data_IF_531400461523
#
_entry.id   IF_531400461523
#
_cell.length_a   1.000
_cell.length_b   1.000
_cell.length_c   1.000
_cell.angle_alpha   90.00
_cell.angle_beta   90.00
_cell.angle_gamma   90.00
#
_symmetry.space_group_name_H-M   'P 1'
#
loop_
_entity.id
_entity.type
_entity.pdbx_description
1 polymer ?
#
# COMPACT_ATOMS: atom_id res chain seq x y z
N UNK A 1 3.18 -17.26 30.57
CA UNK A 1 3.54 -16.83 29.12
C UNK A 1 2.06 -16.33 29.15
N UNK A 2 1.36 -15.04 29.29
CA UNK A 2 -0.09 -14.97 29.17
C UNK A 2 -0.47 -15.14 27.58
N UNK A 3 -1.30 -15.72 27.04
CA UNK A 3 -1.72 -16.76 25.96
C UNK A 3 -1.77 -16.11 24.69
N UNK A 4 -1.04 -14.74 24.26
CA UNK A 4 -1.33 -14.36 23.12
C UNK A 4 -2.68 -13.49 22.85
N UNK A 5 -3.39 -13.36 23.74
CA UNK A 5 -5.38 -13.12 23.40
C UNK A 5 -4.96 -11.10 22.76
N UNK A 6 -5.24 -11.25 22.16
CA UNK A 6 -5.15 -9.84 21.50
C UNK A 6 -6.08 -9.32 22.64
N UNK A 7 -5.92 -8.15 23.28
CA UNK A 7 -7.05 -7.20 24.16
C UNK A 7 -8.21 -6.46 23.63
N UNK A 8 -7.92 -6.31 22.18
CA UNK A 8 -9.00 -5.78 21.48
C UNK A 8 -9.92 -6.50 21.04
N UNK A 9 -11.24 -6.22 21.47
CA UNK A 9 -12.84 -7.05 21.15
C UNK A 9 -13.01 -5.60 19.56
N UNK A 10 -12.96 -6.58 18.68
CA UNK A 10 -13.60 -5.88 17.25
C UNK A 10 -14.83 -5.89 17.16
N UNK A 11 -15.72 -4.59 17.34
CA UNK A 11 -16.65 -4.81 17.47
C UNK A 11 -17.20 -4.33 15.94
N UNK A 12 -18.26 -5.09 15.12
CA UNK A 12 -19.18 -4.83 13.82
C UNK A 12 -19.09 -2.88 13.43
N UNK A 13 -18.76 -2.38 13.84
CA UNK A 13 -18.41 -0.82 14.04
C UNK A 13 -17.13 -0.84 13.40
N UNK A 14 -15.97 -1.46 14.21
CA UNK A 14 -14.90 -1.46 14.04
C UNK A 14 -14.27 -2.37 12.63
N UNK A 15 -15.11 -3.31 12.14
CA UNK A 15 -14.80 -3.90 11.48
C UNK A 15 -15.51 -3.05 10.18
N UNK A 16 -16.53 -2.31 10.19
CA UNK A 16 -16.83 -1.60 8.80
C UNK A 16 -16.09 -0.45 8.91
N UNK A 17 -15.48 -0.09 9.34
CA UNK A 17 -14.35 1.64 9.58
C UNK A 17 -12.96 0.76 9.18
N UNK A 18 -12.48 -0.28 9.29
CA UNK A 18 -11.36 -0.97 8.67
C UNK A 18 -11.78 -1.09 7.08
N UNK A 19 -12.98 -1.52 6.98
CA UNK A 19 -12.75 -1.83 5.37
C UNK A 19 -12.84 -0.69 4.67
N UNK A 20 -13.82 0.33 5.39
CA UNK A 20 -14.21 1.73 4.61
C UNK A 20 -12.11 2.58 4.57
N UNK A 21 -11.47 2.18 5.37
CA UNK A 21 -10.29 2.84 5.35
C UNK A 21 -9.23 1.73 4.65
N UNK A 22 -9.72 0.83 3.95
CA UNK A 22 -9.08 -0.14 2.97
C UNK A 22 -9.50 -0.31 1.99
N UNK A 23 -10.64 0.30 1.85
CA UNK A 23 -11.10 0.52 0.50
C UNK A 23 -10.73 0.92 -0.83
N UNK A 24 -9.47 1.66 -0.65
CA UNK A 24 -8.70 2.08 -1.48
C UNK A 24 -6.91 1.42 -1.27
N UNK A 25 -6.70 0.14 -1.07
CA UNK A 25 -5.71 -0.25 -0.52
C UNK A 25 -5.27 -0.99 -1.77
N UNK A 26 -4.26 -1.28 -2.23
CA UNK A 26 -3.63 -2.50 -2.88
C UNK A 26 -2.45 -3.02 -2.35
N UNK A 27 -2.37 -4.27 -2.56
CA UNK A 27 -1.05 -4.94 -2.18
C UNK A 27 -0.31 -5.61 -3.45
N UNK A 28 1.07 -4.78 -3.05
CA UNK A 28 1.98 -5.03 -4.52
C UNK A 28 2.98 -6.19 -4.32
N UNK A 29 3.22 -6.60 -5.24
CA UNK A 29 3.85 -8.26 -4.82
C UNK A 29 5.09 -7.90 -5.71
N UNK A 30 6.27 -8.35 -5.27
CA UNK A 30 7.30 -8.43 -5.78
C UNK A 30 7.90 -9.85 -6.25
N UNK A 31 8.84 -9.85 -7.39
CA UNK A 31 9.06 -11.50 -7.68
C UNK A 31 10.06 -11.51 -6.76
N UNK A 32 11.27 -11.23 -6.78
CA UNK A 32 12.69 -11.18 -6.55
C UNK A 32 12.88 -10.74 -4.32
N UNK A 33 12.57 -9.57 -4.89
CA UNK A 33 12.58 -8.17 -3.22
C UNK A 33 12.04 -6.96 -4.07
N UNK A 34 11.72 -6.68 -2.53
CA UNK A 34 11.11 -5.08 -2.86
C UNK A 34 12.45 -3.55 -2.74
N UNK A 35 11.97 -2.71 -3.48
CA UNK A 35 13.16 -1.32 -3.50
C UNK A 35 12.71 -1.29 -1.74
N UNK A 36 13.49 -0.05 -1.03
CA UNK A 36 13.50 0.68 -0.05
C UNK A 36 12.34 1.21 -0.44
N UNK A 37 11.55 1.32 0.88
CA UNK A 37 10.42 2.32 1.07
C UNK A 37 10.29 3.59 0.86
N UNK A 38 11.65 4.36 1.05
CA UNK A 38 12.13 5.18 0.59
C UNK A 38 11.96 5.85 -1.13
N UNK A 39 12.87 4.73 -1.67
CA UNK A 39 12.97 4.70 -3.11
C UNK A 39 11.30 4.67 -3.56
N UNK A 40 10.47 3.13 -3.17
CA UNK A 40 9.09 3.29 -3.64
C UNK A 40 8.56 5.06 -3.34
N UNK A 41 8.08 5.35 -2.40
CA UNK A 41 7.69 6.60 -2.19
C UNK A 41 8.16 7.64 -3.01
N UNK A 42 9.50 8.06 -2.93
CA UNK A 42 10.16 8.81 -3.45
C UNK A 42 9.61 8.97 -5.30
N UNK A 43 10.13 7.57 -6.01
CA UNK A 43 9.30 7.42 -7.02
C UNK A 43 8.13 7.34 -7.40
N UNK A 44 7.41 7.19 -6.38
CA UNK A 44 5.56 7.33 -6.38
C UNK A 44 5.61 8.79 -6.65
N UNK A 45 5.74 9.49 -5.92
CA UNK A 45 5.66 11.00 -6.03
C UNK A 45 6.60 11.70 -7.26
N UNK A 46 7.45 11.21 -7.44
CA UNK A 46 7.90 12.08 -8.62
C UNK A 46 6.92 11.57 -9.84
N UNK A 47 6.59 10.45 -9.77
CA UNK A 47 5.94 9.92 -11.47
C UNK A 47 4.42 9.44 -11.39
N UNK A 48 3.82 9.71 -10.50
CA UNK A 48 1.79 9.11 -10.62
C UNK A 48 1.33 9.98 -10.01
N UNK A 49 1.73 11.43 -9.82
CA UNK A 49 1.04 12.25 -9.83
C UNK A 49 -0.22 12.11 -8.84
N UNK A 50 -0.28 11.55 -7.77
CA UNK A 50 -1.31 11.32 -6.72
C UNK A 50 -2.07 12.79 -5.93
N UNK A 51 -3.00 12.75 -5.93
CA UNK A 51 -3.60 13.99 -5.68
C UNK A 51 -3.58 13.77 -3.82
N UNK A 52 -3.89 12.83 -3.49
CA UNK A 52 -3.96 12.62 -1.54
C UNK A 52 -2.52 12.01 -1.49
N UNK A 53 -2.45 11.94 -0.25
CA UNK A 53 -1.44 11.29 0.70
C UNK A 53 -1.14 9.51 0.72
N UNK A 54 -0.39 8.96 0.08
CA UNK A 54 0.41 7.92 0.01
C UNK A 54 0.80 7.06 1.37
N UNK A 55 0.06 6.07 1.95
CA UNK A 55 0.64 5.53 2.96
C UNK A 55 1.53 4.34 2.35
N UNK A 56 1.95 4.08 2.57
CA UNK A 56 3.46 2.73 2.25
C UNK A 56 3.80 1.91 3.22
N UNK A 57 2.79 0.81 3.06
CA UNK A 57 3.10 -0.10 4.64
C UNK A 57 4.12 -1.24 4.16
N UNK A 58 5.22 -2.13 4.86
CA UNK A 58 5.40 -3.48 4.76
C UNK A 58 4.76 -4.51 5.17
N UNK A 59 4.69 -5.30 4.45
CA UNK A 59 3.71 -6.50 4.85
C UNK A 59 4.59 -7.71 5.52
N UNK A 60 5.59 -8.03 4.01
CA UNK A 60 6.98 -8.78 4.34
C UNK A 60 7.72 -8.52 3.43
N UNK A 61 9.35 -9.55 2.61
CA UNK A 61 10.32 -8.89 2.09
C UNK A 61 9.99 -8.62 0.59
N UNK A 62 8.68 -9.04 0.38
CA UNK A 62 8.46 -9.18 -1.14
C UNK A 62 6.49 -8.37 -1.07
N UNK A 63 5.86 -8.32 -0.35
CA UNK A 63 5.11 -7.43 0.01
C UNK A 63 5.03 -6.08 0.46
N UNK A 64 4.27 -5.07 -0.14
CA UNK A 64 3.98 -3.77 0.49
C UNK A 64 2.75 -3.38 0.47
N UNK A 65 1.66 -2.65 1.03
CA UNK A 65 0.81 -2.42 1.24
C UNK A 65 1.22 -0.40 0.57
N UNK A 66 -0.13 -0.47 -0.49
CA UNK A 66 -0.22 1.00 -0.67
C UNK A 66 -1.58 1.57 -0.14
N UNK A 67 -1.56 2.38 0.58
CA UNK A 67 -2.93 2.81 0.83
C UNK A 67 -3.33 4.20 0.51
N UNK A 68 -4.40 3.69 -0.56
CA UNK A 68 -4.69 5.75 -0.94
C UNK A 68 -5.88 6.13 -0.33
N UNK A 69 -6.21 7.11 -0.82
CA UNK A 69 -7.64 7.95 -0.70
C UNK A 69 -8.34 8.32 -1.33
N UNK A 70 -8.22 7.66 -2.58
CA UNK A 70 -9.24 7.94 -3.64
C UNK A 70 -9.02 6.65 -4.73
N UNK A 71 -10.29 6.38 -5.18
CA UNK A 71 -10.68 5.56 -6.62
C UNK A 71 -9.60 6.22 -7.79
N UNK A 72 -9.60 7.84 -7.62
CA UNK A 72 -8.50 8.22 -8.42
C UNK A 72 -7.20 8.05 -8.31
N UNK A 73 -6.82 8.20 -7.71
CA UNK A 73 -5.48 7.28 -7.17
C UNK A 73 -4.75 5.79 -7.69
N UNK A 74 -6.08 5.43 -7.14
CA UNK A 74 -5.85 3.82 -7.50
C UNK A 74 -5.59 3.14 -8.88
N UNK A 75 -6.43 4.47 -9.51
CA UNK A 75 -6.28 4.21 -11.39
C UNK A 75 -5.19 4.57 -11.28
N UNK A 76 -4.48 5.61 -10.98
CA UNK A 76 -3.56 6.34 -11.62
C UNK A 76 -2.65 5.67 -11.21
N UNK A 77 -1.99 5.02 -9.96
CA UNK A 77 -1.16 3.90 -9.40
C UNK A 77 -1.26 2.86 -10.08
N UNK A 78 -2.12 2.49 -10.44
CA UNK A 78 -2.30 0.97 -11.90
C UNK A 78 -1.60 1.60 -13.27
N UNK A 79 -2.40 2.71 -13.32
CA UNK A 79 -1.39 3.52 -14.25
C UNK A 79 0.31 3.57 -14.46
N UNK A 80 0.34 3.93 -13.57
CA UNK A 80 2.18 3.64 -12.89
C UNK A 80 2.99 2.38 -13.22
N UNK A 81 2.43 1.63 -12.19
CA UNK A 81 2.66 0.21 -12.38
C UNK A 81 2.97 -0.09 -13.67
N UNK A 82 1.98 -0.25 -14.67
CA UNK A 82 2.37 -0.64 -16.09
C UNK A 82 3.14 0.00 -17.16
N UNK A 83 3.16 1.30 -16.39
CA UNK A 83 4.31 2.11 -17.45
C UNK A 83 5.94 1.45 -17.39
N UNK A 84 6.65 2.04 -18.58
CA UNK A 84 7.95 1.45 -18.60
C UNK A 84 9.42 1.66 -17.48
N UNK A 85 8.48 2.50 -16.54
CA UNK A 85 9.60 3.11 -15.47
C UNK A 85 9.17 2.07 -14.19
N UNK A 86 7.61 1.58 -14.28
CA UNK A 86 7.48 1.07 -12.59
C UNK A 86 8.55 0.57 -11.64
N UNK A 87 7.55 0.49 -10.79
CA UNK A 87 9.00 0.12 -9.22
C UNK A 87 9.79 -1.04 -9.53
N UNK A 88 9.28 -1.57 -10.53
CA UNK A 88 10.71 -2.81 -10.73
C UNK A 88 11.75 -3.00 -11.44
N UNK A 89 11.74 -1.33 -11.83
CA UNK A 89 12.84 -0.51 -11.92
C UNK A 89 13.98 -0.21 -11.00
N UNK A 90 13.39 -0.30 -9.75
CA UNK A 90 14.33 0.75 -9.22
C UNK A 90 14.75 -0.59 -7.70
N UNK A 91 14.80 -1.88 -8.47
CA UNK A 91 15.88 -3.13 -7.95
C UNK A 91 16.99 -3.25 -8.43
#
# INVERSE_FOLDING_TARGET
MKDGIPAIRFSPHDMHRSEQKMAHALILKFSAGRPSINDIKSHIDLHWGLSGKLVVGIIDPRHILLNLTSEADVLKTMKGLESRGGLGSLS
#
